data_IF_142539726429
#
_entry.id   IF_142539726429
#
_cell.length_a   1.000
_cell.length_b   1.000
_cell.length_c   1.000
_cell.angle_alpha   90.00
_cell.angle_beta   90.00
_cell.angle_gamma   90.00
#
_symmetry.space_group_name_H-M   'P 1'
#
loop_
_entity.id
_entity.type
_entity.pdbx_description
1 polymer ?
#
# COMPACT_ATOMS: atom_id res chain seq x y z
N UNK A 1 -13.67 -4.96 -18.03
CA UNK A 1 -15.08 -4.03 -17.63
C UNK A 1 -15.26 -2.77 -18.24
N UNK A 2 -16.38 -2.19 -18.02
CA UNK A 2 -16.36 -0.98 -18.71
C UNK A 2 -16.75 -0.12 -17.92
N UNK A 3 -16.10 -0.32 -16.27
CA UNK A 3 -16.22 0.56 -15.00
C UNK A 3 -15.75 -0.16 -14.01
N UNK A 4 -14.98 0.95 -13.10
CA UNK A 4 -14.84 0.46 -11.59
C UNK A 4 -15.87 0.03 -10.82
N UNK A 5 -15.66 -1.59 -10.11
CA UNK A 5 -16.83 -1.83 -9.13
C UNK A 5 -17.51 -0.92 -8.33
N UNK A 6 -16.76 -0.30 -7.51
CA UNK A 6 -17.62 0.62 -6.11
C UNK A 6 -18.32 1.85 -6.86
N UNK A 7 -17.89 2.09 -7.99
CA UNK A 7 -18.44 3.08 -8.95
C UNK A 7 -20.23 2.76 -9.73
N UNK A 8 -19.98 1.31 -9.77
CA UNK A 8 -20.97 0.59 -10.22
C UNK A 8 -21.81 0.67 -9.12
N UNK A 9 -21.25 -0.03 -7.45
CA UNK A 9 -22.17 0.02 -6.88
C UNK A 9 -22.75 0.98 -5.76
N UNK A 10 -21.95 2.47 -6.23
CA UNK A 10 -22.67 3.58 -6.01
C UNK A 10 -23.69 3.86 -6.86
N UNK A 11 -23.68 4.10 -8.09
CA UNK A 11 -24.81 4.09 -8.87
C UNK A 11 -26.34 3.76 -9.17
N UNK A 12 -25.76 1.85 -8.61
CA UNK A 12 -26.74 0.93 -8.21
C UNK A 12 -27.73 1.30 -6.72
N UNK A 13 -27.04 1.92 -5.85
CA UNK A 13 -27.27 2.44 -4.60
C UNK A 13 -27.99 3.37 -4.70
N UNK A 14 -27.19 4.53 -5.08
CA UNK A 14 -27.95 5.80 -5.79
C UNK A 14 -29.50 5.44 -6.26
N UNK A 15 -29.94 4.77 -7.34
CA UNK A 15 -30.88 4.45 -8.06
C UNK A 15 -31.68 3.63 -6.94
N UNK A 16 -31.28 2.93 -6.85
CA UNK A 16 -32.63 2.03 -5.39
C UNK A 16 -33.27 3.02 -4.53
N UNK A 17 -31.90 4.01 -4.27
CA UNK A 17 -32.30 5.09 -3.20
C UNK A 17 -33.77 6.11 -3.21
N UNK A 18 -33.20 6.43 -4.60
CA UNK A 18 -34.23 7.61 -5.64
C UNK A 18 -35.99 6.92 -5.50
N UNK A 19 -35.47 5.77 -5.77
CA UNK A 19 -36.57 4.94 -6.07
C UNK A 19 -37.28 4.64 -4.93
N UNK A 20 -36.54 3.82 -3.70
CA UNK A 20 -37.55 3.94 -2.77
C UNK A 20 -37.28 4.38 -1.52
N UNK A 21 -38.09 5.57 -1.55
CA UNK A 21 -37.48 7.02 -0.54
C UNK A 21 -37.54 6.55 1.07
N UNK A 22 -38.22 5.39 1.10
CA UNK A 22 -39.17 5.27 2.37
C UNK A 22 -37.71 3.93 2.83
N UNK A 23 -36.86 3.18 2.04
CA UNK A 23 -36.22 2.16 2.16
C UNK A 23 -34.94 2.86 3.15
N UNK A 24 -34.31 2.14 4.47
CA UNK A 24 -33.17 2.55 5.05
C UNK A 24 -32.03 1.36 4.59
N UNK A 25 -31.13 1.99 3.51
CA UNK A 25 -30.13 1.34 2.93
C UNK A 25 -29.24 0.82 4.18
N UNK A 26 -29.27 -0.26 4.14
CA UNK A 26 -27.57 -0.62 5.12
C UNK A 26 -26.25 -0.69 4.40
N UNK A 27 -25.46 0.41 4.29
CA UNK A 27 -24.27 0.63 3.13
C UNK A 27 -23.08 -0.99 3.83
N UNK A 28 -22.53 -1.92 3.85
CA UNK A 28 -21.88 -3.02 4.12
C UNK A 28 -20.89 -3.00 3.08
N UNK A 29 -20.60 -1.93 2.00
CA UNK A 29 -19.78 -2.46 0.91
C UNK A 29 -18.43 -2.07 0.86
N UNK A 30 -18.21 -0.19 1.26
CA UNK A 30 -16.83 0.16 1.53
C UNK A 30 -16.82 0.23 2.75
N UNK A 31 -15.39 -0.16 3.15
CA UNK A 31 -15.09 -0.21 4.76
C UNK A 31 -14.18 1.31 4.68
N UNK A 32 -14.84 2.00 5.28
CA UNK A 32 -14.39 3.66 5.73
C UNK A 32 -14.15 3.45 7.08
N UNK A 33 -13.52 4.59 7.81
CA UNK A 33 -13.32 5.10 9.40
C UNK A 33 -14.63 5.89 9.48
N UNK A 34 -14.73 4.95 10.78
CA UNK A 34 -16.40 5.65 11.59
C UNK A 34 -16.01 6.75 12.65
N UNK A 35 -14.45 7.05 13.23
CA UNK A 35 -14.73 7.92 14.20
C UNK A 35 -13.46 9.05 13.27
N UNK A 36 -13.56 10.35 14.30
CA UNK A 36 -13.20 11.53 13.73
C UNK A 36 -11.84 11.14 13.95
N UNK A 37 -10.48 12.32 13.68
CA UNK A 37 -9.46 12.23 13.85
C UNK A 37 -9.02 12.02 14.90
N UNK A 38 -7.74 11.53 15.47
CA UNK A 38 -7.59 11.72 17.15
C UNK A 38 -7.05 13.64 17.38
N UNK A 39 -7.67 13.91 18.73
CA UNK A 39 -7.03 15.34 18.93
C UNK A 39 -5.73 15.52 18.58
N UNK A 40 -4.40 14.62 18.99
CA UNK A 40 -3.26 15.29 18.60
C UNK A 40 -2.93 15.19 17.20
N UNK A 41 -3.42 14.54 16.43
CA UNK A 41 -3.23 15.00 15.17
C UNK A 41 -4.12 15.96 14.33
N UNK A 42 -4.93 16.29 14.97
CA UNK A 42 -6.08 17.48 14.84
C UNK A 42 -5.15 18.84 15.56
N UNK A 43 -4.48 19.01 16.53
CA UNK A 43 -3.47 19.19 17.14
C UNK A 43 -1.99 20.11 16.34
N UNK A 44 -1.48 18.33 15.94
CA UNK A 44 -0.68 19.08 15.16
C UNK A 44 -0.83 19.57 13.65
N UNK A 45 -1.68 19.42 12.74
CA UNK A 45 -2.65 19.91 11.97
C UNK A 45 -2.75 21.25 11.89
N UNK A 46 -3.29 21.94 12.57
CA UNK A 46 -3.66 23.03 13.22
C UNK A 46 -2.36 24.08 13.26
N UNK A 47 -1.84 23.47 14.08
CA UNK A 47 -0.26 24.13 14.85
C UNK A 47 0.87 24.37 13.15
N UNK A 48 0.67 22.87 12.25
CA UNK A 48 1.53 23.11 10.54
C UNK A 48 0.67 24.22 9.91
N UNK A 49 -0.53 24.73 10.13
CA UNK A 49 -1.50 25.73 9.35
C UNK A 49 -0.88 27.32 9.95
N UNK A 50 -0.98 27.18 11.16
CA UNK A 50 -0.28 28.20 11.80
C UNK A 50 1.33 28.78 11.43
N UNK A 51 1.87 27.79 11.47
CA UNK A 51 3.33 27.89 10.54
C UNK A 51 3.48 28.40 9.36
N UNK A 52 2.40 27.74 8.55
CA UNK A 52 2.59 28.11 7.09
C UNK A 52 1.66 29.38 7.24
N UNK A 53 1.10 30.16 7.72
CA UNK A 53 0.67 31.49 8.17
C UNK A 53 1.96 32.98 8.83
N UNK A 54 3.23 32.39 8.74
CA UNK A 54 4.27 33.44 8.98
C UNK A 54 5.24 32.92 8.26
N UNK A 55 5.76 34.26 7.97
CA UNK A 55 6.84 34.62 7.12
C UNK A 55 8.21 33.44 7.83
N UNK A 56 8.79 33.49 9.00
CA UNK A 56 9.80 32.64 9.49
C UNK A 56 9.71 31.14 9.31
N UNK A 57 8.45 30.55 9.19
CA UNK A 57 7.98 29.29 9.24
C UNK A 57 7.03 28.69 8.27
N UNK A 58 7.27 30.00 6.98
CA UNK A 58 6.45 29.39 5.70
C UNK A 58 7.41 28.23 4.90
N UNK A 59 6.78 26.94 4.33
CA UNK A 59 7.40 26.35 3.64
C UNK A 59 6.80 26.33 2.36
N UNK A 60 7.54 26.54 1.24
CA UNK A 60 7.32 26.01 0.00
C UNK A 60 7.38 24.61 -0.47
N UNK A 61 7.49 24.50 -2.02
CA UNK A 61 7.78 23.03 -1.80
C UNK A 61 8.75 22.17 -0.61
N UNK A 62 8.22 21.12 -0.68
CA UNK A 62 9.02 20.21 0.69
C UNK A 62 9.77 19.02 -0.66
N UNK A 63 10.47 18.20 0.41
CA UNK A 63 11.62 17.05 -0.38
C UNK A 63 9.83 16.30 -1.04
N UNK A 64 10.09 15.82 -2.16
CA UNK A 64 9.38 14.61 -3.44
C UNK A 64 9.37 13.41 -2.25
N UNK A 65 10.44 12.80 -1.96
CA UNK A 65 10.14 11.80 -1.04
C UNK A 65 9.71 11.94 0.10
N UNK A 66 9.47 13.18 0.56
CA UNK A 66 8.66 13.30 2.10
C UNK A 66 10.03 13.83 3.26
N UNK A 67 9.26 14.46 4.22
CA UNK A 67 10.31 15.47 5.17
C UNK A 67 10.71 14.33 5.93
N UNK A 68 12.13 14.97 6.66
CA UNK A 68 12.57 14.16 7.61
C UNK A 68 12.12 13.45 8.53
N UNK A 69 11.37 14.54 8.83
CA UNK A 69 10.70 14.32 10.63
C UNK A 69 10.13 13.31 10.35
N UNK A 70 8.88 12.73 9.35
CA UNK A 70 8.04 11.80 8.80
C UNK A 70 8.94 10.12 8.90
N UNK A 71 9.73 10.60 7.83
CA UNK A 71 10.32 9.25 7.45
C UNK A 71 11.17 8.53 8.39
N UNK A 72 11.87 9.49 9.22
CA UNK A 72 12.48 9.46 10.47
C UNK A 72 11.84 8.03 11.55
N UNK A 73 10.60 9.28 12.08
CA UNK A 73 9.47 8.42 12.55
C UNK A 73 9.02 6.83 12.19
N UNK A 74 9.20 7.07 10.82
CA UNK A 74 8.99 5.92 10.33
C UNK A 74 9.94 4.58 10.89
N UNK A 75 11.14 5.30 10.12
CA UNK A 75 12.40 4.43 9.96
C UNK A 75 12.25 3.98 12.01
N UNK A 76 12.05 4.95 12.63
CA UNK A 76 12.10 4.18 14.25
C UNK A 76 10.97 3.50 14.50
N UNK A 77 9.75 3.55 13.95
CA UNK A 77 8.85 2.01 14.15
C UNK A 77 9.21 1.39 13.52
N UNK A 78 10.01 0.84 12.77
CA UNK A 78 10.25 -0.92 12.15
C UNK A 78 11.45 -1.18 13.35
N UNK A 79 12.47 -0.08 13.33
CA UNK A 79 13.40 -0.36 14.24
C UNK A 79 12.98 -1.04 15.59
N UNK A 80 11.90 -0.17 16.07
CA UNK A 80 11.31 -1.15 17.26
C UNK A 80 10.68 -2.34 17.12
N UNK A 81 10.28 -2.90 15.72
CA UNK A 81 9.79 -3.85 15.22
C UNK A 81 11.58 -5.06 14.78
N UNK A 82 12.69 -4.54 15.26
CA UNK A 82 13.43 -5.63 14.47
C UNK A 82 14.14 -5.23 13.39
N UNK A 83 13.14 -4.57 12.90
CA UNK A 83 13.72 -4.60 11.15
C UNK A 83 14.65 -2.90 10.70
N UNK A 84 16.30 -2.88 10.48
CA UNK A 84 16.45 -2.15 9.93
C UNK A 84 16.03 -1.25 8.64
N UNK A 85 16.02 -0.26 8.80
CA UNK A 85 15.52 0.31 7.16
C UNK A 85 16.17 2.31 6.91
N UNK A 86 16.92 2.34 5.85
CA UNK A 86 17.51 3.69 5.36
C UNK A 86 16.41 4.82 5.60
N UNK A 87 16.58 6.06 5.94
CA UNK A 87 15.68 7.05 5.57
C UNK A 87 15.06 7.10 4.10
N UNK A 88 16.12 6.80 3.16
CA UNK A 88 15.56 6.45 2.04
C UNK A 88 15.31 5.63 1.07
N UNK A 89 15.02 4.71 2.02
CA UNK A 89 14.41 3.65 1.35
C UNK A 89 12.41 4.48 2.09
N UNK A 90 12.49 4.59 2.53
CA UNK A 90 10.81 5.35 2.86
C UNK A 90 10.51 6.47 2.00
N UNK A 91 9.41 6.62 1.44
CA UNK A 91 8.98 7.52 0.36
C UNK A 91 7.27 8.07 0.80
N UNK A 92 7.10 8.99 1.22
CA UNK A 92 5.66 9.61 1.90
C UNK A 92 5.11 10.03 0.35
N UNK A 93 3.68 9.66 0.48
CA UNK A 93 3.00 9.10 -0.29
C UNK A 93 1.45 9.61 -0.27
N UNK A 94 0.59 9.97 -0.58
CA UNK A 94 -0.42 10.50 -0.63
C UNK A 94 -2.02 9.24 -0.29
N UNK A 95 -1.33 7.88 -0.31
CA UNK A 95 -1.70 6.84 0.23
C UNK A 95 -1.25 5.51 -0.88
N UNK A 96 -1.57 4.28 -0.35
CA UNK A 96 -1.43 3.07 -0.77
C UNK A 96 -1.77 2.92 -2.47
N UNK A 97 -3.37 3.21 -2.28
CA UNK A 97 -3.67 3.28 -3.59
C UNK A 97 -2.75 3.84 -4.82
N UNK A 98 -2.57 5.27 -4.90
CA UNK A 98 -1.22 5.72 -5.76
C UNK A 98 -0.71 5.17 -5.97
N UNK A 99 0.05 4.57 -4.95
CA UNK A 99 1.57 4.03 -5.05
C UNK A 99 1.30 2.43 -5.53
N UNK A 100 0.45 1.50 -5.57
CA UNK A 100 0.35 0.23 -5.85
C UNK A 100 0.19 0.21 -7.31
N UNK A 101 -0.59 1.76 -7.95
CA UNK A 101 -1.05 1.91 -9.06
C UNK A 101 0.28 2.60 -9.83
N UNK A 102 0.46 3.41 -9.28
CA UNK A 102 2.01 4.12 -9.85
C UNK A 102 3.55 3.76 -9.70
N UNK A 103 3.41 2.38 -9.16
CA UNK A 103 4.75 1.75 -8.89
C UNK A 103 5.21 0.98 -9.83
N UNK A 104 4.00 1.02 -11.59
CA UNK A 104 3.63 0.11 -12.17
C UNK A 104 4.50 0.43 -13.51
N UNK A 105 5.14 2.16 -12.96
CA UNK A 105 5.67 2.66 -14.00
C UNK A 105 7.12 2.33 -14.38
N UNK A 106 7.73 1.74 -13.27
CA UNK A 106 9.29 1.33 -13.04
C UNK A 106 9.31 -0.13 -13.16
N UNK A 107 8.09 -1.09 -13.73
CA UNK A 107 8.35 -2.28 -14.31
C UNK A 107 7.81 -2.54 -16.41
N UNK A 108 8.82 -2.95 -16.75
CA UNK A 108 8.19 -3.71 -17.83
C UNK A 108 6.83 -4.13 -17.91
N UNK A 109 5.99 -3.80 -19.44
CA UNK A 109 4.43 -4.02 -19.40
C UNK A 109 4.65 -5.57 -20.24
N UNK A 110 5.19 -6.44 -20.56
CA UNK A 110 5.76 -7.79 -20.75
C UNK A 110 5.41 -8.48 -19.59
N UNK A 111 5.69 -7.71 -18.25
CA UNK A 111 6.22 -8.63 -17.05
C UNK A 111 4.60 -9.21 -16.76
N UNK A 112 4.75 -10.80 -16.89
CA UNK A 112 3.55 -11.77 -16.18
C UNK A 112 2.99 -11.07 -14.54
N UNK A 113 1.99 -10.99 -14.19
CA UNK A 113 1.67 -10.36 -12.70
C UNK A 113 0.74 -11.76 -12.47
N UNK A 114 0.86 -12.19 -10.73
CA UNK A 114 0.09 -13.16 -10.14
C UNK A 114 -0.34 -12.43 -9.41
N UNK A 115 -1.91 -12.66 -9.23
CA UNK A 115 -2.83 -12.00 -8.11
C UNK A 115 -3.23 -13.47 -7.71
N UNK A 116 -3.34 -13.11 -6.14
CA UNK A 116 -4.50 -13.69 -5.47
C UNK A 116 -5.83 -13.09 -5.85
N UNK A 117 -6.93 -13.92 -5.85
CA UNK A 117 -8.42 -13.79 -6.04
C UNK A 117 -9.17 -14.66 -4.87
N UNK A 118 -10.15 -13.82 -4.27
CA UNK A 118 -10.74 -12.55 -4.12
C UNK A 118 -9.23 -11.34 -3.74
N UNK A 119 -9.28 -10.34 -4.52
CA UNK A 119 -8.40 -9.20 -3.54
C UNK A 119 -9.09 -7.37 -4.09
N UNK A 120 -8.39 -6.77 -3.74
CA UNK A 120 -8.84 -5.75 -3.21
C UNK A 120 -8.65 -5.10 -5.25
N UNK A 121 -9.78 -4.81 -5.62
CA UNK A 121 -9.88 -4.69 -7.67
C UNK A 121 -8.65 -3.78 -8.04
N UNK A 122 -7.98 -2.51 -7.26
CA UNK A 122 -6.77 -1.83 -7.86
C UNK A 122 -5.73 -2.65 -8.51
N UNK A 123 -5.40 -3.62 -8.06
CA UNK A 123 -3.93 -5.05 -8.51
C UNK A 123 -4.82 -5.50 -10.51
N UNK A 124 -5.88 -5.27 -10.10
CA UNK A 124 -6.16 -5.79 -11.58
C UNK A 124 -6.38 -4.82 -12.54
N UNK A 125 -7.16 -3.56 -12.11
CA UNK A 125 -7.53 -3.12 -12.63
C UNK A 125 -6.46 -2.04 -13.37
N UNK A 126 -5.25 -1.59 -13.02
CA UNK A 126 -4.25 -1.32 -12.82
C UNK A 126 -3.09 -2.03 -14.05
N UNK A 127 -3.20 -2.93 -13.92
CA UNK A 127 -2.31 -4.03 -14.47
C UNK A 127 -3.33 -4.52 -16.26
N UNK A 128 -4.44 -4.39 -16.09
CA UNK A 128 -4.91 -4.48 -17.56
C UNK A 128 -5.25 -3.49 -18.31
N UNK A 129 -5.21 -1.68 -17.01
CA UNK A 129 -4.83 -0.44 -18.26
C UNK A 129 -3.46 -0.31 -18.59
N UNK A 130 -2.35 -1.03 -18.11
CA UNK A 130 -1.45 -1.38 -18.57
C UNK A 130 -0.70 -2.68 -19.55
N UNK A 131 -1.72 -3.30 -19.26
CA UNK A 131 -1.79 -4.49 -21.05
C UNK A 131 -1.35 -5.56 -20.25
N UNK A 132 -0.82 -5.92 -19.01
CA UNK A 132 0.21 -6.95 -18.59
C UNK A 132 -0.65 -8.38 -18.71
N UNK A 133 -0.18 -9.21 -18.95
CA UNK A 133 -0.74 -10.64 -19.00
C UNK A 133 -1.04 -11.19 -17.28
N UNK A 134 -2.20 -11.30 -16.42
CA UNK A 134 -2.49 -11.97 -15.30
C UNK A 134 -2.90 -12.90 -14.76
N UNK A 135 -2.17 -13.84 -14.04
CA UNK A 135 -2.68 -15.46 -14.04
C UNK A 135 -3.09 -14.86 -12.12
N UNK A 136 -4.23 -15.27 -12.05
CA UNK A 136 -4.85 -15.59 -10.65
C UNK A 136 -4.17 -16.80 -9.79
N UNK A 137 -4.42 -16.39 -8.24
CA UNK A 137 -4.23 -17.68 -7.84
C UNK A 137 -5.29 -17.82 -6.39
N UNK A 138 -6.32 -18.85 -6.91
CA UNK A 138 -7.19 -18.80 -6.07
C UNK A 138 -7.21 -18.80 -4.69
N UNK A 139 -8.01 -17.93 -3.73
CA UNK A 139 -7.82 -17.89 -2.03
C UNK A 139 -9.60 -18.11 -2.15
N UNK A 140 -9.35 -19.46 -1.62
CA UNK A 140 -10.76 -19.93 -1.24
C UNK A 140 -11.16 -20.80 0.41
N UNK A 141 -12.03 -20.81 0.62
CA UNK A 141 -11.96 -21.88 2.10
C UNK A 141 -11.19 -23.27 2.28
N UNK A 142 -10.63 -23.62 1.27
CA UNK A 142 -9.84 -24.62 1.33
C UNK A 142 -8.23 -24.73 1.75
N UNK A 143 -8.11 -23.48 1.32
CA UNK A 143 -6.91 -22.82 1.45
C UNK A 143 -6.91 -21.52 2.64
N UNK A 144 -8.08 -21.37 3.34
CA UNK A 144 -7.85 -20.37 4.37
C UNK A 144 -7.94 -18.60 3.62
N UNK A 145 -7.95 -19.25 2.35
CA UNK A 145 -7.71 -17.70 1.78
C UNK A 145 -6.60 -17.15 1.56
N UNK A 146 -6.03 -18.25 2.04
CA UNK A 146 -4.25 -17.59 1.69
C UNK A 146 -3.52 -18.81 0.63
N UNK A 147 -3.42 -18.51 -0.94
CA UNK A 147 -2.68 -19.22 -1.66
C UNK A 147 -0.93 -19.33 -1.93
N UNK A 148 -0.54 -20.22 -1.82
CA UNK A 148 0.94 -20.63 -1.12
C UNK A 148 1.37 -20.36 -2.67
N UNK A 149 2.65 -20.13 -2.72
CA UNK A 149 3.35 -20.37 -3.98
C UNK A 149 3.35 -21.85 -5.11
N UNK A 150 3.05 -21.49 -6.67
CA UNK A 150 3.23 -22.64 -7.24
C UNK A 150 4.02 -22.79 -8.26
N UNK A 151 5.04 -23.71 -7.95
CA UNK A 151 6.49 -24.02 -8.32
C UNK A 151 5.61 -23.78 -10.40
N UNK A 152 4.84 -23.97 -10.90
CA UNK A 152 4.32 -24.34 -11.94
C UNK A 152 3.89 -22.51 -12.85
N UNK A 153 3.73 -21.82 -11.83
CA UNK A 153 3.38 -20.51 -12.24
C UNK A 153 4.81 -19.51 -12.51
N UNK A 154 5.01 -19.04 -13.81
CA UNK A 154 6.35 -18.03 -13.32
C UNK A 154 6.22 -16.79 -13.62
N UNK A 155 5.75 -15.46 -12.50
CA UNK A 155 5.73 -14.39 -12.25
C UNK A 155 6.56 -13.65 -11.92
N UNK A 156 6.33 -12.70 -12.88
CA UNK A 156 7.24 -11.44 -12.66
C UNK A 156 7.30 -10.45 -11.49
N UNK A 157 5.92 -10.43 -11.25
CA UNK A 157 5.54 -9.52 -10.66
C UNK A 157 3.90 -10.12 -9.71
N UNK A 158 4.03 -10.01 -8.03
CA UNK A 158 3.43 -10.74 -7.20
C UNK A 158 2.43 -9.85 -6.19
N UNK A 159 1.43 -9.83 -6.20
CA UNK A 159 0.90 -9.32 -4.89
C UNK A 159 0.39 -9.77 -4.10
N UNK A 160 0.48 -9.36 -3.21
CA UNK A 160 0.30 -9.94 -1.78
C UNK A 160 -0.53 -8.43 -0.54
N UNK A 161 -1.78 -8.70 -0.58
CA UNK A 161 -2.14 -8.12 0.24
C UNK A 161 -2.36 -9.07 1.95
N UNK A 162 -1.91 -8.33 2.94
CA UNK A 162 -2.14 -8.54 4.64
C UNK A 162 -1.52 -7.87 5.38
N UNK A 163 -3.56 -7.96 6.37
CA UNK A 163 -4.21 -8.55 5.88
C UNK A 163 -5.06 -7.94 4.51
N UNK A 164 -5.51 -9.21 3.97
CA UNK A 164 -6.29 -8.95 3.00
C UNK A 164 -7.52 -8.50 2.83
N UNK A 165 -8.06 -6.96 1.71
CA UNK A 165 -9.08 -7.04 1.48
C UNK A 165 -9.32 -7.50 -0.06
N UNK A 166 -10.56 -8.29 0.35
CA UNK A 166 -11.82 -8.25 0.77
C UNK A 166 -12.03 -9.34 2.30
N UNK A 167 -10.97 -10.49 2.53
CA UNK A 167 -11.11 -11.68 3.19
C UNK A 167 -10.65 -11.66 4.38
N UNK A 168 -9.73 -10.75 4.86
CA UNK A 168 -9.16 -10.24 6.27
C UNK A 168 -8.47 -11.76 6.72
N UNK A 169 -7.95 -12.53 5.47
CA UNK A 169 -7.08 -13.38 5.73
C UNK A 169 -5.64 -12.76 6.29
N UNK A 170 -4.89 -13.20 7.13
CA UNK A 170 -3.40 -12.83 6.98
C UNK A 170 -2.42 -13.81 7.09
N UNK A 171 -1.17 -13.70 6.41
CA UNK A 171 0.14 -14.95 6.62
C UNK A 171 0.78 -14.71 7.26
N UNK A 172 0.95 -15.58 8.03
CA UNK A 172 2.12 -16.04 9.17
C UNK A 172 3.70 -15.51 8.33
N UNK A 173 4.73 -15.43 9.49
CA UNK A 173 5.89 -15.53 9.12
C UNK A 173 6.36 -16.59 8.07
N UNK A 174 6.24 -17.89 8.39
CA UNK A 174 6.57 -19.03 7.61
C UNK A 174 5.82 -18.82 6.29
N UNK A 175 5.38 -18.47 5.98
CA UNK A 175 3.92 -18.78 4.46
C UNK A 175 4.47 -17.29 3.56
N UNK A 176 4.90 -16.37 4.50
CA UNK A 176 5.42 -15.11 3.79
C UNK A 176 6.97 -15.35 3.42
N UNK A 177 7.72 -16.18 4.12
CA UNK A 177 8.97 -16.82 3.87
C UNK A 177 8.59 -17.91 2.74
N UNK A 178 7.74 -18.93 2.56
CA UNK A 178 7.59 -19.19 1.22
C UNK A 178 7.50 -18.30 -0.05
N UNK A 179 6.54 -17.16 0.26
CA UNK A 179 6.62 -16.44 -0.97
C UNK A 179 7.64 -15.50 -1.39
N UNK A 180 8.87 -15.30 0.01
CA UNK A 180 9.85 -14.50 0.06
C UNK A 180 11.48 -15.49 -1.18
N UNK A 181 11.37 -16.43 -0.43
CA UNK A 181 11.95 -17.93 -1.25
C UNK A 181 11.34 -18.07 -2.54
N UNK A 182 10.09 -18.60 -2.87
CA UNK A 182 9.60 -18.10 -4.47
C UNK A 182 10.17 -17.28 -5.44
N UNK A 183 10.50 -15.80 -4.61
CA UNK A 183 10.30 -14.43 -5.26
C UNK A 183 11.97 -14.50 -6.22
N UNK A 184 12.53 -15.11 -5.08
CA UNK A 184 13.86 -14.77 -5.46
C UNK A 184 14.74 -16.22 -6.39
N UNK A 185 14.04 -16.99 -6.22
CA UNK A 185 14.46 -18.21 -7.01
C UNK A 185 13.82 -18.09 -8.43
N UNK A 186 12.96 -17.55 -8.35
CA UNK A 186 11.95 -17.28 -9.88
C UNK A 186 12.96 -15.33 -10.21
N UNK A 187 13.06 -14.78 -9.45
CA UNK A 187 13.88 -13.29 -9.69
C UNK A 187 12.74 -12.40 -10.18
N UNK A 188 11.42 -12.39 -8.94
CA UNK A 188 9.64 -11.76 -9.42
C UNK A 188 10.78 -10.95 -8.09
N UNK A 189 9.11 -9.73 -8.57
CA UNK A 189 9.13 -8.56 -7.00
C UNK A 189 8.26 -9.14 -6.74
N UNK A 190 7.69 -9.22 -5.22
CA UNK A 190 6.66 -8.70 -3.98
C UNK A 190 6.47 -6.91 -4.20
N UNK A 191 4.72 -7.22 -4.31
CA UNK A 191 4.42 -5.88 -4.38
C UNK A 191 3.41 -6.03 -3.10
N UNK A 192 3.86 -5.82 -1.41
CA UNK A 192 3.58 -6.18 -0.16
C UNK A 192 2.59 -5.20 0.20
N UNK A 193 1.36 -5.52 -0.21
CA UNK A 193 -0.02 -4.31 0.98
C UNK A 193 -0.35 -4.74 2.03
N UNK A 194 0.63 -3.52 2.78
CA UNK A 194 0.17 -3.64 4.30
C UNK A 194 -0.54 -2.58 4.93
N UNK A 195 -1.61 -2.49 3.96
CA UNK A 195 -2.61 -1.21 4.46
C UNK A 195 -3.73 -1.41 5.80
N UNK A 196 -3.01 -2.86 6.10
CA UNK A 196 -4.62 -2.89 7.16
C UNK A 196 -3.28 -3.91 8.56
N UNK A 197 -1.96 -3.41 8.39
CA UNK A 197 -1.09 -4.22 9.26
C UNK A 197 -1.59 -3.56 10.45
N UNK A 198 -2.37 -2.53 10.98
CA UNK A 198 -2.68 -1.89 12.53
C UNK A 198 -3.51 -3.15 13.17
N UNK A 199 -4.10 -4.22 12.23
CA UNK A 199 -5.21 -4.40 12.98
C UNK A 199 -4.78 -6.14 13.08
N UNK A 200 -3.63 -6.44 12.74
CA UNK A 200 -2.77 -7.94 13.20
C UNK A 200 -2.60 -7.78 14.49
N UNK A 201 -3.43 -8.51 15.91
CA UNK A 201 -3.22 -8.90 16.69
C UNK A 201 -2.73 -10.38 17.26
N UNK A 202 -2.99 -10.78 16.46
CA UNK A 202 -2.36 -12.20 16.91
C UNK A 202 -0.72 -12.09 16.65
N UNK A 203 -0.24 -13.27 17.27
CA UNK A 203 0.63 -13.99 18.08
C UNK A 203 1.22 -14.93 16.87
N UNK A 204 2.48 -14.49 16.09
CA UNK A 204 2.49 -15.78 14.48
C UNK A 204 2.10 -14.91 13.61
N UNK A 205 1.77 -13.88 13.00
CA UNK A 205 1.13 -12.98 11.97
C UNK A 205 2.22 -12.05 11.58
N UNK A 206 2.54 -12.19 10.52
CA UNK A 206 3.39 -10.80 9.89
C UNK A 206 3.00 -9.24 10.05
N UNK A 207 3.29 -8.41 10.79
CA UNK A 207 2.87 -6.66 10.05
C UNK A 207 3.70 -6.10 9.13
N UNK A 208 5.13 -6.52 8.74
CA UNK A 208 5.72 -6.27 7.62
C UNK A 208 6.42 -7.66 6.61
N UNK A 209 6.33 -7.19 5.62
CA UNK A 209 7.28 -8.50 4.69
C UNK A 209 8.46 -8.64 5.40
N UNK A 210 9.26 -8.01 5.39
CA UNK A 210 10.45 -7.19 6.32
C UNK A 210 10.65 -8.18 7.42
N UNK A 211 9.77 -8.57 7.82
CA UNK A 211 10.24 -9.53 9.51
C UNK A 211 10.93 -10.85 8.64
N UNK A 212 10.55 -11.38 6.80
CA UNK A 212 10.67 -12.91 6.77
C UNK A 212 12.27 -11.84 6.31
N UNK A 213 13.26 -13.40 5.76
CA UNK A 213 14.70 -13.05 5.73
C UNK A 213 14.54 -13.21 4.68
N UNK A 214 15.41 -11.76 3.56
CA UNK A 214 15.77 -12.16 2.22
C UNK A 214 14.56 -11.35 1.31
N UNK A 215 13.48 -10.61 2.31
CA UNK A 215 12.45 -10.04 2.21
C UNK A 215 12.63 -8.40 1.42
N UNK A 216 13.95 -8.14 1.33
CA UNK A 216 14.84 -6.64 0.83
C UNK A 216 15.21 -6.89 -0.41
N UNK A 217 15.43 -7.78 -0.63
CA UNK A 217 16.57 -8.15 -2.22
C UNK A 217 14.90 -8.13 -3.09
N UNK A 218 13.92 -8.93 -2.80
CA UNK A 218 12.45 -8.96 -3.25
C UNK A 218 11.59 -8.44 -3.13
N UNK A 219 10.99 -7.54 -2.36
CA UNK A 219 10.09 -7.09 -2.13
C UNK A 219 9.95 -5.77 -1.99
N UNK A 220 8.39 -4.81 -2.30
CA UNK A 220 8.31 -3.64 -1.72
C UNK A 220 7.03 -3.34 -1.23
N UNK A 221 6.95 -3.07 0.03
CA UNK A 221 6.13 -2.46 1.21
C UNK A 221 4.99 -1.31 0.99
N UNK A 222 3.85 -1.58 0.81
CA UNK A 222 3.13 -0.44 0.86
C UNK A 222 1.98 -0.20 2.12
N UNK A 223 2.11 1.20 2.75
CA UNK A 223 1.64 1.29 3.79
C UNK A 223 0.84 2.41 3.83
N UNK A 224 -0.22 2.45 4.46
CA UNK A 224 -1.57 3.97 4.38
C UNK A 224 -1.59 4.29 5.95
N UNK A 225 -2.04 5.55 5.81
CA UNK A 225 -2.35 5.83 7.11
C UNK A 225 -3.65 6.11 7.26
N UNK A 226 -4.67 5.71 6.44
CA UNK A 226 -5.70 5.60 5.81
C UNK A 226 -6.48 4.74 7.31
N UNK A 227 -5.96 3.51 7.43
CA UNK A 227 -6.98 2.86 8.38
C UNK A 227 -6.33 3.06 9.62
N UNK A 228 -5.07 3.32 9.77
CA UNK A 228 -3.95 3.22 10.84
C UNK A 228 -4.61 4.23 11.72
N UNK A 229 -4.51 5.85 11.21
CA UNK A 229 -4.82 7.18 11.71
C UNK A 229 -5.93 7.62 11.41
N UNK A 230 -6.99 7.12 10.66
CA UNK A 230 -8.43 7.52 10.10
C UNK A 230 -7.85 8.83 8.67
N UNK A 231 -6.79 8.30 8.30
CA UNK A 231 -6.72 9.55 7.21
C UNK A 231 -7.45 8.93 5.64
N UNK A 232 -8.66 8.55 5.70
CA UNK A 232 -9.57 8.06 4.38
C UNK A 232 -9.35 9.29 3.60
N UNK A 233 -9.61 10.89 4.35
CA UNK A 233 -10.20 12.01 3.43
C UNK A 233 -8.49 12.87 3.54
N UNK A 234 -7.53 13.03 4.58
CA UNK A 234 -6.86 13.49 4.96
C UNK A 234 -5.83 12.70 3.79
N UNK A 235 -5.41 12.23 3.25
CA UNK A 235 -4.40 11.10 2.73
C UNK A 235 -2.91 11.63 2.74
N UNK A 236 -2.74 10.22 3.19
CA UNK A 236 -1.55 9.75 3.80
C UNK A 236 -0.76 8.44 3.75
N UNK A 237 0.28 8.35 3.13
CA UNK A 237 1.02 6.79 3.05
C UNK A 237 2.48 6.81 2.92
N UNK A 238 2.90 5.37 2.97
CA UNK A 238 4.29 5.63 2.21
C UNK A 238 4.51 4.61 1.99
N UNK A 239 5.87 4.18 1.12
CA UNK A 239 6.14 3.04 0.22
C UNK A 239 7.42 2.70 0.73
N UNK A 240 7.35 1.47 1.26
CA UNK A 240 9.42 1.23 1.14
C UNK A 240 9.75 0.48 -0.11
N UNK A 241 10.70 1.11 -0.35
CA UNK A 241 11.45 0.61 -1.35
C UNK A 241 13.14 0.28 -1.12
N UNK A 242 13.45 -0.87 -1.05
CA UNK A 242 14.43 -1.28 -0.17
C UNK A 242 15.78 -1.06 -1.27
N UNK A 243 17.32 -0.60 -0.49
CA UNK A 243 18.62 -0.70 -1.26
C UNK A 243 18.68 -1.56 -2.00
N UNK A 244 18.73 -3.09 -1.28
CA UNK A 244 19.02 -4.28 -1.95
C UNK A 244 18.08 -4.57 -2.81
N UNK A 245 17.05 -4.04 -2.89
CA UNK A 245 16.06 -4.69 -4.10
C UNK A 245 16.98 -4.05 -5.53
N UNK A 246 17.27 -4.86 -6.10
CA UNK A 246 17.46 -4.78 -7.87
C UNK A 246 17.50 -6.28 -8.98
N UNK A 247 17.38 -5.55 -9.99
CA UNK A 247 17.19 -6.78 -11.01
C UNK A 247 18.49 -6.31 -11.56
N UNK A 248 18.88 -7.06 -12.76
CA UNK A 248 20.63 -7.32 -13.28
C UNK A 248 21.02 -5.41 -12.76
N UNK A 249 21.50 -5.66 -11.56
CA UNK A 249 22.48 -4.37 -11.28
C UNK A 249 21.49 -3.27 -11.12
N UNK A 250 20.28 -3.09 -11.78
CA UNK A 250 19.25 -1.66 -12.02
C UNK A 250 18.84 -1.57 -10.38
N UNK A 251 18.71 -0.45 -9.83
CA UNK A 251 17.98 0.12 -8.37
C UNK A 251 16.60 0.09 -8.20
N UNK A 252 15.83 -0.49 -8.25
CA UNK A 252 13.99 -0.26 -7.99
C UNK A 252 14.22 0.94 -7.19
N UNK A 253 14.94 0.80 -5.97
CA UNK A 253 14.75 2.72 -5.08
C UNK A 253 15.45 3.75 -6.04
N UNK A 254 16.38 3.82 -7.03
CA UNK A 254 16.63 4.44 -7.70
C UNK A 254 15.48 4.56 -8.74
N UNK A 255 15.40 3.39 -9.10
CA UNK A 255 13.90 4.16 -10.30
C UNK A 255 12.54 4.54 -9.67
N UNK A 256 12.64 4.37 -8.83
CA UNK A 256 11.16 4.99 -7.49
C UNK A 256 11.27 6.21 -7.61
N UNK A 257 12.69 6.84 -7.25
CA UNK A 257 12.64 8.16 -6.90
C UNK A 257 12.89 8.90 -8.37
N UNK A 258 13.45 8.22 -9.07
CA UNK A 258 13.51 9.23 -10.83
C UNK A 258 11.69 9.25 -10.91
N UNK A 259 10.99 8.26 -10.49
CA UNK A 259 9.59 8.33 -11.02
C UNK A 259 9.26 9.12 -9.87
N UNK A 260 9.12 9.63 -8.71
CA UNK A 260 9.03 10.16 -7.68
C UNK A 260 9.11 11.60 -8.01
N UNK A 261 10.10 11.88 -8.05
CA UNK A 261 10.54 13.49 -8.40
C UNK A 261 10.32 14.24 -9.81
N UNK A 262 10.03 13.18 -10.97
CA UNK A 262 9.41 13.67 -11.79
C UNK A 262 8.12 13.44 -12.19
N UNK A 263 7.34 12.98 -11.62
CA UNK A 263 5.80 12.74 -11.63
C UNK A 263 5.14 13.23 -10.34
N UNK A 264 5.60 13.68 -9.21
CA UNK A 264 4.94 13.79 -7.80
C UNK A 264 5.76 14.98 -6.84
N UNK A 265 5.24 15.82 -6.76
CA UNK A 265 5.51 17.03 -5.52
C UNK A 265 5.61 16.74 -4.37
N UNK A 266 5.27 15.96 -3.67
CA UNK A 266 5.23 15.22 -2.44
C UNK A 266 3.47 15.64 -1.54
N UNK A 267 3.58 15.24 -0.78
CA UNK A 267 2.51 15.11 0.38
C UNK A 267 2.27 16.68 0.63
N UNK A 268 1.10 17.35 1.06
CA UNK A 268 1.09 18.68 1.85
C UNK A 268 1.84 18.80 3.39
N UNK A 269 2.76 19.52 3.73
CA UNK A 269 3.32 19.60 4.97
C UNK A 269 2.29 18.99 6.13
N UNK A 270 1.05 20.40 6.28
CA UNK A 270 0.21 19.92 6.72
C UNK A 270 -0.51 18.38 7.35
N UNK A 271 -0.35 17.75 6.56
CA UNK A 271 -0.45 16.37 6.40
C UNK A 271 0.28 15.41 6.79
N UNK A 272 1.30 15.93 6.29
CA UNK A 272 2.86 15.08 7.07
C UNK A 272 3.15 15.19 8.47
N UNK A 273 2.64 16.50 9.06
CA UNK A 273 2.77 17.04 10.60
C UNK A 273 1.96 15.80 11.32
N UNK A 274 0.32 15.94 10.84
CA UNK A 274 -0.80 15.12 11.39
C UNK A 274 -0.52 13.51 11.30
N UNK A 275 0.48 12.89 10.19
CA UNK A 275 1.02 11.94 10.51
C UNK A 275 1.90 10.71 11.33
#
# INVERSE_FOLDING_TARGET
EESYLFSTVAHKVSAFSAAHPEAKVLRMGIGDVTLPLAPAVVAAMQKAVSELGKKETFRGYGPEQGYDFLRESIQGYYARHGIALDANEIFISDGAKSDLGNILDIFDTDNTVLIPDPVYPVYVDTNVMAGRKIVFADANAENGFLPMPDESVNADIIYICSPNNPTGAAYSAEQLQAWVDYARAHGAVILYDAAYKCFVSEKGLARSIYETKGAKECAIEFCSFSKTAGFTGTRCGYTVVPNDLKFDGISCNKLWLRRQTTKFNGVPYIVQRGA
#
